data_IF_648035940543
#
_entry.id   IF_648035940543
#
_cell.length_a   1.000
_cell.length_b   1.000
_cell.length_c   1.000
_cell.angle_alpha   90.00
_cell.angle_beta   90.00
_cell.angle_gamma   90.00
#
_symmetry.space_group_name_H-M   'P 1'
#
loop_
_entity.id
_entity.type
_entity.pdbx_description
1 polymer ?
#
# COMPACT_ATOMS: atom_id res chain seq x y z
N UNK A 1 32.48 -10.24 -19.44
CA UNK A 1 32.09 -10.99 -17.93
C UNK A 1 30.62 -11.21 -17.38
N UNK A 2 30.64 -11.69 -16.14
CA UNK A 2 29.11 -11.65 -15.98
C UNK A 2 28.88 -10.24 -15.04
N UNK A 3 27.65 -10.00 -15.06
CA UNK A 3 27.49 -8.95 -14.57
C UNK A 3 27.55 -9.16 -12.72
N UNK A 4 27.48 -10.50 -12.19
CA UNK A 4 27.61 -11.24 -10.96
C UNK A 4 28.72 -11.11 -10.69
N UNK A 5 29.89 -11.20 -11.41
CA UNK A 5 30.81 -11.06 -11.02
C UNK A 5 31.59 -9.79 -10.67
N UNK A 6 30.90 -8.53 -11.94
CA UNK A 6 31.56 -7.23 -11.85
C UNK A 6 30.62 -6.85 -10.45
N UNK A 7 29.12 -7.06 -10.34
CA UNK A 7 28.70 -6.63 -8.64
C UNK A 7 29.63 -7.49 -7.45
N UNK A 8 30.31 -8.51 -7.58
CA UNK A 8 31.01 -8.88 -6.42
C UNK A 8 32.55 -8.06 -6.01
N UNK A 9 32.82 -7.71 -7.46
CA UNK A 9 34.44 -6.95 -6.76
C UNK A 9 33.83 -5.88 -6.19
N UNK A 10 32.56 -4.97 -6.37
CA UNK A 10 31.69 -3.71 -5.89
C UNK A 10 31.92 -3.94 -4.30
N UNK A 11 31.49 -5.03 -4.02
CA UNK A 11 31.35 -5.73 -2.73
C UNK A 11 32.44 -6.00 -1.91
N UNK A 12 33.60 -6.69 -2.56
CA UNK A 12 34.76 -6.87 -2.14
C UNK A 12 35.46 -5.74 -1.81
N UNK A 13 35.05 -4.26 -2.36
CA UNK A 13 35.80 -2.96 -2.03
C UNK A 13 35.43 -2.35 -0.71
N UNK A 14 34.16 -2.89 -0.40
CA UNK A 14 33.70 -2.07 0.78
C UNK A 14 33.87 -2.71 2.44
N UNK A 15 34.03 -1.92 2.93
CA UNK A 15 34.49 -2.29 4.73
C UNK A 15 33.48 -3.78 4.79
N UNK A 16 33.81 -4.71 5.80
CA UNK A 16 33.47 -5.55 6.53
C UNK A 16 32.08 -5.47 7.14
N UNK A 17 32.22 -3.46 7.68
CA UNK A 17 30.81 -3.22 8.25
C UNK A 17 30.25 -2.48 7.55
N UNK A 18 30.27 -2.51 6.38
CA UNK A 18 29.42 -1.56 5.55
C UNK A 18 27.89 -1.76 5.62
N UNK A 19 27.06 -0.96 5.59
CA UNK A 19 25.54 -0.91 5.46
C UNK A 19 25.03 -1.36 4.14
N UNK A 20 23.80 -1.40 4.17
CA UNK A 20 22.65 -2.02 2.69
C UNK A 20 23.03 -0.26 1.77
N UNK A 21 23.07 0.70 2.90
CA UNK A 21 22.92 2.10 2.17
C UNK A 21 24.10 1.92 1.05
N UNK A 22 25.23 1.62 1.76
CA UNK A 22 26.98 1.56 1.69
C UNK A 22 26.80 1.30 0.02
N UNK A 23 26.45 -0.45 0.28
CA UNK A 23 26.62 -1.21 -1.19
C UNK A 23 25.72 -0.28 -1.96
N UNK A 24 24.73 0.15 -1.87
CA UNK A 24 23.83 0.66 -2.82
C UNK A 24 24.34 1.67 -3.51
N UNK A 25 24.99 2.76 -2.24
CA UNK A 25 25.85 4.17 -3.00
C UNK A 25 26.91 3.73 -4.07
N UNK A 26 27.81 2.46 -3.46
CA UNK A 26 28.72 1.82 -4.69
C UNK A 26 28.07 1.43 -5.40
N UNK A 27 27.63 0.74 -6.06
CA UNK A 27 26.78 0.08 -7.26
C UNK A 27 26.02 1.74 -7.87
N UNK A 28 25.57 2.72 -7.45
CA UNK A 28 25.27 3.97 -7.97
C UNK A 28 26.86 4.72 -8.43
N UNK A 29 27.43 5.13 -7.92
CA UNK A 29 28.62 5.40 -7.89
C UNK A 29 29.66 4.49 -9.46
N UNK A 30 29.55 3.57 -9.34
CA UNK A 30 29.68 2.32 -10.27
C UNK A 30 28.78 2.23 -11.45
N UNK A 31 27.61 2.87 -11.42
CA UNK A 31 26.96 3.24 -12.78
C UNK A 31 26.26 2.30 -12.98
N UNK A 32 26.11 1.18 -12.08
CA UNK A 32 25.35 -0.31 -12.02
C UNK A 32 23.82 0.04 -11.59
N UNK A 33 23.50 1.06 -11.35
CA UNK A 33 22.43 0.85 -11.20
C UNK A 33 21.30 2.66 -11.91
N UNK A 34 20.30 2.14 -12.23
CA UNK A 34 19.98 3.23 -13.17
C UNK A 34 18.51 3.56 -12.82
N UNK A 35 18.51 3.43 -11.74
CA UNK A 35 16.79 3.18 -11.00
C UNK A 35 17.05 4.55 -10.52
N UNK A 36 15.72 5.40 -10.40
CA UNK A 36 15.32 6.87 -9.94
C UNK A 36 16.70 7.81 -10.63
N UNK A 37 17.71 7.37 -11.12
CA UNK A 37 18.21 8.63 -11.97
C UNK A 37 17.31 9.27 -12.71
N UNK A 38 17.23 10.83 -13.11
CA UNK A 38 17.00 11.23 -14.22
C UNK A 38 17.80 11.36 -15.41
N UNK A 39 16.94 11.85 -16.25
CA UNK A 39 17.65 11.76 -18.02
C UNK A 39 18.98 12.57 -17.44
N UNK A 40 19.09 13.03 -17.32
CA UNK A 40 20.54 14.21 -17.22
C UNK A 40 21.15 13.29 -16.71
N UNK A 41 21.17 12.78 -15.38
CA UNK A 41 21.64 11.88 -14.78
C UNK A 41 22.13 10.78 -15.20
N UNK A 42 21.41 10.05 -16.25
CA UNK A 42 21.44 8.97 -17.02
C UNK A 42 22.68 9.13 -18.31
N UNK A 43 22.86 10.39 -18.63
CA UNK A 43 23.85 11.01 -19.37
C UNK A 43 25.43 11.40 -18.79
N UNK A 44 25.44 11.87 -17.79
CA UNK A 44 26.51 12.40 -17.19
C UNK A 44 27.79 10.78 -17.15
N UNK A 45 28.93 11.44 -17.31
CA UNK A 45 29.88 10.32 -16.99
C UNK A 45 30.16 9.68 -15.89
N UNK A 46 29.64 10.55 -14.90
CA UNK A 46 30.06 10.07 -13.16
C UNK A 46 29.32 11.29 -12.40
N UNK A 47 29.11 10.22 -11.29
CA UNK A 47 28.20 10.65 -9.91
C UNK A 47 29.06 11.05 -9.35
N UNK A 48 28.54 12.17 -8.69
CA UNK A 48 29.60 12.83 -7.08
C UNK A 48 28.62 12.19 -5.99
N UNK A 49 29.38 11.94 -4.65
CA UNK A 49 28.66 10.93 -3.91
C UNK A 49 27.43 12.04 -3.30
N UNK A 50 27.48 13.32 -3.20
CA UNK A 50 26.17 14.48 -3.21
C UNK A 50 25.21 13.89 -4.02
N UNK A 51 25.58 14.05 -5.27
CA UNK A 51 24.11 13.39 -6.28
C UNK A 51 24.15 11.87 -6.14
N UNK A 52 24.57 11.38 -5.48
CA UNK A 52 23.97 9.77 -4.90
C UNK A 52 23.25 9.87 -4.16
N UNK A 53 23.69 10.46 -2.87
CA UNK A 53 22.83 10.66 -1.67
C UNK A 53 21.55 11.64 -2.42
N UNK A 54 21.44 12.46 -2.80
CA UNK A 54 20.05 13.27 -3.57
C UNK A 54 19.18 12.28 -4.35
N UNK A 55 19.74 11.46 -5.20
CA UNK A 55 18.92 10.10 -5.78
C UNK A 55 17.93 9.39 -4.75
N UNK A 56 18.58 9.12 -3.85
CA UNK A 56 18.64 8.38 -3.16
C UNK A 56 17.57 8.85 -1.49
N UNK A 57 17.52 10.01 -1.89
CA UNK A 57 16.09 10.65 -1.15
C UNK A 57 15.15 11.27 -1.47
N UNK A 58 15.24 10.89 -2.93
CA UNK A 58 14.39 11.05 -4.02
C UNK A 58 13.33 9.59 -4.05
N UNK A 59 14.31 8.19 -3.96
CA UNK A 59 13.61 7.21 -4.01
C UNK A 59 12.74 6.91 -2.79
N UNK A 60 13.52 7.42 -1.65
CA UNK A 60 13.00 7.05 -0.32
C UNK A 60 11.54 7.70 0.05
N UNK A 61 11.49 9.14 -0.71
CA UNK A 61 10.43 10.08 -0.83
C UNK A 61 9.17 9.72 -1.89
N UNK A 62 10.05 9.19 -2.80
CA UNK A 62 9.06 8.36 -3.91
C UNK A 62 8.59 7.04 -3.22
N UNK A 63 8.63 6.09 -2.23
CA UNK A 63 8.16 5.23 -1.43
C UNK A 63 6.83 5.44 -0.75
N UNK A 64 7.10 6.94 -0.33
CA UNK A 64 6.03 7.28 0.78
C UNK A 64 5.12 8.48 0.30
N UNK A 65 5.10 8.35 -1.10
CA UNK A 65 3.59 9.16 -1.72
C UNK A 65 2.64 9.00 -1.16
N UNK A 66 2.17 9.68 -1.29
CA UNK A 66 0.46 10.05 -0.18
C UNK A 66 -0.61 9.62 -1.94
N UNK A 67 -1.48 8.56 -1.36
CA UNK A 67 -1.91 7.98 -2.73
C UNK A 67 -2.59 9.16 -2.83
N UNK A 68 -2.59 9.54 -4.33
CA UNK A 68 -2.30 10.65 -5.11
C UNK A 68 -3.90 10.01 -5.06
N UNK A 69 -5.30 11.15 -5.22
CA UNK A 69 -5.97 10.61 -5.86
C UNK A 69 -6.60 10.81 -7.18
N UNK A 70 -5.20 11.51 -7.61
CA UNK A 70 -5.44 11.43 -9.24
C UNK A 70 -5.20 9.84 -9.78
N UNK A 71 -3.72 9.29 -9.18
CA UNK A 71 -3.35 8.08 -9.24
C UNK A 71 -4.27 7.08 -9.38
N UNK A 72 -4.86 6.36 -10.61
CA UNK A 72 -6.06 5.63 -10.97
C UNK A 72 -5.81 4.30 -11.03
N UNK A 73 -4.49 3.93 -11.19
CA UNK A 73 -3.92 2.56 -10.36
C UNK A 73 -4.45 2.11 -9.68
N UNK A 74 -4.40 2.53 -8.45
CA UNK A 74 -4.59 1.83 -6.98
C UNK A 74 -6.06 2.04 -6.51
N UNK A 75 -6.78 2.98 -6.95
CA UNK A 75 -8.40 3.23 -7.07
C UNK A 75 -9.50 2.51 -7.65
N UNK A 76 -9.22 1.42 -6.70
CA UNK A 76 -10.58 0.39 -7.12
C UNK A 76 -11.83 0.63 -6.60
N UNK A 77 -12.52 0.92 -6.98
CA UNK A 77 -14.09 1.73 -6.06
C UNK A 77 -14.96 0.30 -6.05
N UNK A 78 -14.74 -0.55 -7.14
CA UNK A 78 -15.17 -1.49 -6.93
C UNK A 78 -14.58 -3.00 -6.08
N UNK A 79 -14.39 -2.49 -5.21
CA UNK A 79 -13.64 -3.93 -4.63
C UNK A 79 -14.23 -4.48 -3.10
N UNK A 80 -14.43 -5.16 -2.68
CA UNK A 80 -15.15 -5.66 -1.22
C UNK A 80 -15.55 -4.55 0.01
N UNK A 81 -14.56 -3.56 0.13
CA UNK A 81 -14.73 -3.07 0.79
C UNK A 81 -15.49 -1.44 0.94
N UNK A 82 -15.96 -1.45 -0.36
CA UNK A 82 -16.99 -0.36 -0.84
C UNK A 82 -18.31 -1.32 -0.96
N UNK A 83 -18.33 -2.67 -1.03
CA UNK A 83 -19.63 -3.14 -1.07
C UNK A 83 -19.81 -3.41 0.58
N UNK A 84 -19.04 -3.67 1.62
CA UNK A 84 -19.06 -3.88 3.03
C UNK A 84 -19.69 -2.39 3.49
N UNK A 85 -18.73 -1.33 2.97
CA UNK A 85 -19.51 0.36 3.50
C UNK A 85 -20.69 0.55 2.77
N UNK A 86 -21.57 0.12 1.60
CA UNK A 86 -23.22 0.10 1.22
C UNK A 86 -23.92 -0.73 1.99
N UNK A 87 -23.09 -2.19 1.75
CA UNK A 87 -24.28 -2.30 2.83
C UNK A 87 -24.12 -2.51 4.48
N UNK A 88 -23.06 -1.59 4.99
CA UNK A 88 -23.47 -1.28 6.32
C UNK A 88 -23.69 -0.52 6.61
N UNK A 89 -24.42 0.67 5.43
CA UNK A 89 -24.91 1.84 5.62
C UNK A 89 -26.39 1.50 5.60
N UNK A 90 -26.75 0.88 4.65
CA UNK A 90 -28.16 -0.02 4.38
C UNK A 90 -28.96 -1.11 5.80
N UNK A 91 -28.06 -1.33 6.52
CA UNK A 91 -28.04 -2.27 7.34
C UNK A 91 -28.34 -1.18 8.45
N UNK A 92 -27.71 0.15 8.54
CA UNK A 92 -27.87 0.87 10.02
C UNK A 92 -29.46 1.61 9.87
N UNK A 93 -29.24 1.94 8.57
CA UNK A 93 -30.85 2.41 7.99
C UNK A 93 -31.72 2.19 8.25
N UNK A 94 -32.26 0.50 7.92
CA UNK A 94 -33.19 -0.04 8.14
C UNK A 94 -33.24 -0.67 9.15
N UNK A 95 -31.93 -0.54 9.88
CA UNK A 95 -32.40 -1.35 11.60
C UNK A 95 -33.50 -1.02 12.40
N UNK A 96 -34.45 -0.44 12.29
CA UNK A 96 -35.51 -0.15 13.37
C UNK A 96 -36.63 -0.26 12.09
N UNK A 97 -36.84 -0.07 10.90
CA UNK A 97 -37.61 0.09 9.83
C UNK A 97 -37.81 -1.02 9.17
N UNK A 98 -36.96 -2.33 8.99
CA UNK A 98 -37.64 -2.70 8.13
C UNK A 98 -36.06 -4.42 8.50
N UNK A 99 -36.77 -5.23 9.47
CA UNK A 99 -35.57 -6.00 10.22
C UNK A 99 -34.79 -7.14 8.81
N UNK A 100 -36.38 -7.76 8.48
CA UNK A 100 -35.17 -8.91 7.26
C UNK A 100 -34.17 -8.01 6.49
N UNK A 101 -34.57 -6.76 5.95
CA UNK A 101 -33.48 -5.98 4.77
C UNK A 101 -31.94 -5.68 5.33
N UNK A 102 -32.53 -5.53 6.73
CA UNK A 102 -31.06 -5.17 7.94
C UNK A 102 -30.28 -6.59 8.09
N UNK A 103 -31.04 -7.90 7.96
CA UNK A 103 -30.09 -8.75 8.43
C UNK A 103 -29.70 -9.26 7.11
N UNK A 104 -30.16 -9.55 6.18
CA UNK A 104 -28.94 -9.32 4.89
C UNK A 104 -28.36 -8.44 4.78
N UNK A 105 -28.61 -7.28 4.50
CA UNK A 105 -27.16 -5.99 4.30
C UNK A 105 -26.41 -6.23 5.59
N UNK A 106 -26.39 -6.51 6.58
CA UNK A 106 -25.63 -6.76 7.84
C UNK A 106 -24.60 -7.98 7.35
N UNK A 107 -25.30 -9.01 7.39
CA UNK A 107 -24.48 -9.93 6.90
C UNK A 107 -23.23 -9.99 5.84
N UNK A 108 -23.98 -8.93 4.38
CA UNK A 108 -23.48 -8.86 3.45
C UNK A 108 -22.11 -8.39 3.62
N UNK A 109 -22.28 -6.98 4.77
CA UNK A 109 -21.81 -6.12 5.15
C UNK A 109 -20.13 -6.60 5.80
N UNK A 110 -20.46 -7.91 6.82
CA UNK A 110 -19.25 -7.95 7.08
C UNK A 110 -18.55 -9.53 6.60
N UNK A 111 -19.48 -10.23 6.07
CA UNK A 111 -18.05 -10.94 4.76
C UNK A 111 -18.13 -10.13 3.74
N UNK A 112 -18.12 -9.21 3.35
CA UNK A 112 -17.56 -8.46 2.52
C UNK A 112 -16.04 -7.36 3.14
N UNK A 113 -16.62 -7.18 4.37
CA UNK A 113 -15.33 -6.60 5.15
C UNK A 113 -14.48 -7.80 5.77
N UNK A 114 -14.62 -9.08 6.00
CA UNK A 114 -13.74 -9.72 6.22
C UNK A 114 -13.12 -10.47 4.94
N UNK A 115 -13.92 -10.15 3.90
CA UNK A 115 -13.16 -10.71 2.25
C UNK A 115 -11.82 -9.32 2.19
N UNK A 116 -12.30 -8.05 2.58
CA UNK A 116 -11.41 -6.74 2.75
C UNK A 116 -10.49 -7.21 3.39
N UNK A 117 -10.78 -8.02 4.36
CA UNK A 117 -9.22 -8.15 5.85
C UNK A 117 -8.50 -9.20 4.93
N UNK A 118 -9.00 -10.78 4.46
CA UNK A 118 -7.96 -11.10 3.71
C UNK A 118 -7.37 -10.61 2.45
N UNK A 119 -8.10 -9.80 2.05
CA UNK A 119 -6.77 -8.82 0.66
C UNK A 119 -6.30 -7.84 0.96
N UNK A 120 -6.31 -7.59 2.24
CA UNK A 120 -5.59 -6.02 3.14
C UNK A 120 -6.46 -4.94 2.15
N UNK A 121 -7.57 -5.05 1.31
CA UNK A 121 -7.58 -3.69 0.91
C UNK A 121 -7.97 -2.85 2.37
N UNK A 122 -7.78 -1.23 2.03
CA UNK A 122 -8.07 -0.37 2.92
C UNK A 122 -8.95 0.12 3.52
N UNK A 123 -9.25 0.18 4.77
CA UNK A 123 -10.58 0.91 5.47
C UNK A 123 -11.59 -0.88 5.36
N UNK A 124 -11.09 -1.92 5.21
CA UNK A 124 -11.97 -3.21 4.93
C UNK A 124 -12.90 -3.37 7.02
N UNK A 125 -12.14 -2.22 8.02
CA UNK A 125 -13.03 -2.29 9.35
C UNK A 125 -14.52 -1.68 9.17
N UNK A 126 -14.53 -0.64 8.54
CA UNK A 126 -15.57 -0.12 8.24
C UNK A 126 -16.77 -0.71 7.99
N UNK A 127 -17.01 -1.29 6.74
CA UNK A 127 -17.81 -2.63 6.87
C UNK A 127 -18.31 -3.29 8.21
N UNK A 128 -17.27 -4.44 8.81
CA UNK A 128 -17.54 -4.87 10.11
C UNK A 128 -18.06 -3.97 11.03
N UNK A 129 -17.58 -2.76 11.38
CA UNK A 129 -18.01 -2.34 12.46
C UNK A 129 -19.34 -1.39 12.12
N UNK A 130 -19.76 -1.04 10.88
CA UNK A 130 -20.93 -1.01 11.00
C UNK A 130 -21.77 -2.07 11.01
N UNK A 131 -21.76 -3.04 10.58
CA UNK A 131 -22.51 -4.57 10.49
C UNK A 131 -22.79 -4.68 12.14
N UNK A 132 -21.69 -4.34 12.80
CA UNK A 132 -21.49 -4.63 14.50
C UNK A 132 -22.62 -3.87 15.06
N UNK A 133 -22.45 -2.88 14.86
CA UNK A 133 -23.48 -1.56 15.43
C UNK A 133 -24.86 -2.01 14.75
N UNK A 134 -25.12 -2.07 13.43
CA UNK A 134 -26.65 -2.14 13.53
C UNK A 134 -27.53 -3.73 13.77
N UNK A 135 -26.58 -4.72 14.60
CA UNK A 135 -26.66 -5.78 14.86
C UNK A 135 -27.20 -5.09 16.53
N UNK A 136 -27.09 -4.15 17.15
CA UNK A 136 -27.63 -3.59 18.56
C UNK A 136 -29.16 -3.45 18.81
N UNK A 137 -29.19 -2.40 17.67
CA UNK A 137 -31.22 -2.44 17.50
C UNK A 137 -31.82 -4.23 17.23
N UNK A 138 -30.90 -4.62 16.57
CA UNK A 138 -31.77 -5.71 16.06
C UNK A 138 -32.47 -6.86 17.51
N UNK A 139 -31.05 -6.89 18.20
CA UNK A 139 -31.35 -7.38 19.99
C UNK A 139 -32.12 -6.56 20.76
N UNK A 140 -32.43 -5.08 20.75
CA UNK A 140 -33.51 -4.76 21.55
C UNK A 140 -34.90 -5.36 21.25
N UNK A 141 -34.90 -5.79 19.92
CA UNK A 141 -36.65 -6.04 19.34
C UNK A 141 -36.81 -7.19 19.60
N UNK A 142 -36.02 -8.01 20.26
CA UNK A 142 -36.09 -9.39 20.39
C UNK A 142 -36.60 -10.10 22.21
N UNK A 143 -36.07 -8.29 22.79
CA UNK A 143 -36.43 -8.69 24.28
C UNK A 143 -38.06 -7.15 24.88
#
# INVERSE_FOLDING_TARGET
>A
MSAKTEAMKIIEQLDDKASWNDIIKAFYLERKLTIGLSKDEINREQLTESEVNGILARLESASDMPSDMLNTKEYNPGNATTLGMVSGVIAILFAFIFPPITWVAAAVALVSGLVGLKRKEEKYWVGILLALISILPMLSLWV
#
